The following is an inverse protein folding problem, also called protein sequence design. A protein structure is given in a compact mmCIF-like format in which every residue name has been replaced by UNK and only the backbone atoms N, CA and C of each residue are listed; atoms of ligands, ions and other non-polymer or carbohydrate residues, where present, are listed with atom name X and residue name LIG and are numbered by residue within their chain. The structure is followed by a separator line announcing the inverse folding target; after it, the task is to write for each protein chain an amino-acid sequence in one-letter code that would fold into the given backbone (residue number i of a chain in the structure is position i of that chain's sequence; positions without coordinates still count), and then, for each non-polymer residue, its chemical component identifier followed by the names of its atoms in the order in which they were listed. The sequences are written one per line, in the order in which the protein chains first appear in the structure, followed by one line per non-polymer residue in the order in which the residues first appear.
data_IF_196895521852
#
_entry.id   IF_196895521852
#
_cell.length_a   1.000
_cell.length_b   1.000
_cell.length_c   1.000
_cell.angle_alpha   90.00
_cell.angle_beta   90.00
_cell.angle_gamma   90.00
#
_symmetry.space_group_name_H-M   'P 1'
#
loop_
_entity.id
_entity.type
_entity.pdbx_description
1 polymer ?
#
# COMPACT_ATOMS: atom_id res chain seq x y z
N UNK A 1 -12.74 -10.09 14.81
CA UNK A 1 -13.37 -10.04 13.74
C UNK A 1 -11.98 -10.16 12.66
N UNK A 2 -12.60 -11.25 11.78
CA UNK A 2 -11.21 -11.68 10.42
C UNK A 2 -11.28 -10.54 9.20
N UNK A 3 -10.69 -9.33 9.38
CA UNK A 3 -10.68 -7.93 8.15
C UNK A 3 -9.33 -8.33 7.62
N UNK A 4 -9.70 -8.15 6.44
CA UNK A 4 -8.82 -7.88 4.89
C UNK A 4 -7.85 -6.96 5.02
N UNK A 5 -8.21 -5.64 5.62
CA UNK A 5 -7.24 -4.70 5.31
C UNK A 5 -6.75 -4.28 6.62
N UNK A 6 -5.64 -3.24 6.69
CA UNK A 6 -5.39 -2.99 7.84
C UNK A 6 -5.15 -1.74 8.32
N UNK A 7 -5.60 -1.15 7.42
CA UNK A 7 -5.29 0.45 7.38
C UNK A 7 -6.34 0.79 6.78
N UNK A 8 -7.89 2.11 6.83
CA UNK A 8 -8.70 2.49 6.33
C UNK A 8 -8.51 3.97 6.49
N UNK A 9 -8.36 5.07 5.23
CA UNK A 9 -8.69 6.45 5.68
C UNK A 9 -9.57 6.86 4.79
N UNK A 10 -10.01 8.02 5.02
CA UNK A 10 -11.33 8.60 4.62
C UNK A 10 -10.43 9.78 3.35
N UNK A 11 -10.43 9.95 2.33
CA UNK A 11 -9.85 10.66 1.87
C UNK A 11 -10.00 12.35 1.70
N UNK A 12 -11.47 12.57 1.94
CA UNK A 12 -11.91 13.83 2.18
C UNK A 12 -11.76 14.55 3.37
N UNK A 13 -11.22 13.72 4.55
CA UNK A 13 -10.64 14.06 5.40
C UNK A 13 -9.15 15.13 5.21
N UNK A 14 -8.41 14.58 4.27
CA UNK A 14 -7.42 14.82 4.02
C UNK A 14 -7.24 16.49 3.12
N UNK A 15 -7.73 16.00 2.18
CA UNK A 15 -8.53 17.40 1.18
C UNK A 15 -10.21 16.89 0.99
N UNK A 16 -10.70 17.99 1.40
CA UNK A 16 -11.97 18.51 0.88
C UNK A 16 -12.16 18.79 -0.65
N UNK A 17 -10.97 19.65 -1.15
CA UNK A 17 -11.29 20.26 -2.32
C UNK A 17 -11.70 19.03 -3.65
N UNK A 18 -12.46 19.83 -4.66
CA UNK A 18 -13.36 18.83 -5.70
C UNK A 18 -14.28 17.57 -5.09
N UNK A 19 -14.46 17.43 -3.54
CA UNK A 19 -15.21 16.22 -3.03
C UNK A 19 -16.68 16.68 -2.90
N UNK A 20 -17.83 15.88 -3.96
CA UNK A 20 -18.97 15.97 -3.41
C UNK A 20 -19.38 16.16 -1.81
N UNK A 21 -20.29 17.12 -1.56
CA UNK A 21 -20.89 17.34 -0.56
C UNK A 21 -21.12 15.78 0.52
N UNK A 22 -21.77 15.44 -0.08
CA UNK A 22 -22.69 14.30 0.36
C UNK A 22 -21.95 12.96 0.16
N UNK A 23 -20.61 12.82 -0.58
CA UNK A 23 -19.97 11.55 -1.01
C UNK A 23 -18.50 11.07 -0.25
N UNK A 24 -18.09 10.99 0.19
CA UNK A 24 -16.88 10.39 0.38
C UNK A 24 -15.42 9.23 -0.32
N UNK A 25 -14.90 9.00 -0.52
CA UNK A 25 -13.49 7.99 -0.15
C UNK A 25 -13.28 7.37 0.85
N UNK A 26 -13.29 5.93 1.04
CA UNK A 26 -12.67 5.25 1.79
C UNK A 26 -11.42 4.16 1.75
N UNK A 27 -10.34 4.87 1.50
CA UNK A 27 -9.32 3.55 1.05
C UNK A 27 -8.67 2.83 2.13
N UNK A 28 -8.95 1.69 1.15
CA UNK A 28 -8.59 0.42 2.41
C UNK A 28 -7.32 0.16 1.92
N UNK A 29 -6.12 -0.53 2.79
CA UNK A 29 -5.27 -0.83 2.28
C UNK A 29 -4.51 -2.22 2.61
N UNK A 30 -4.43 -3.01 1.58
CA UNK A 30 -4.03 -4.58 2.40
C UNK A 30 -2.74 -5.17 1.44
N UNK A 31 -1.99 -5.60 2.85
CA UNK A 31 -0.82 -5.84 2.25
C UNK A 31 -0.85 -7.30 1.59
N UNK A 32 0.16 -7.25 0.32
CA UNK A 32 -0.04 -8.57 -0.15
C UNK A 32 1.57 -8.92 -0.84
N UNK A 33 1.59 -10.63 -0.99
CA UNK A 33 2.97 -10.72 -1.71
C UNK A 33 2.70 -11.05 -3.17
N UNK A 34 3.56 -10.70 -3.87
CA UNK A 34 3.45 -10.68 -5.64
C UNK A 34 3.05 -12.81 -5.72
N UNK A 35 2.43 -13.42 -6.37
CA UNK A 35 2.15 -14.11 -6.26
C UNK A 35 1.38 -15.57 -5.14
N UNK A 36 0.86 -14.74 -4.43
CA UNK A 36 0.33 -14.87 -3.18
C UNK A 36 -1.06 -15.44 -3.35
N UNK A 37 -2.09 -15.54 -2.17
CA UNK A 37 -3.78 -15.79 -2.75
C UNK A 37 -4.10 -14.63 -3.17
N UNK A 38 -3.84 -13.65 -2.76
CA UNK A 38 -4.30 -12.15 -2.97
C UNK A 38 -4.26 -11.57 -3.87
N UNK A 39 -3.27 -12.33 -4.59
CA UNK A 39 -2.63 -11.46 -5.96
C UNK A 39 -3.58 -12.01 -7.17
N UNK A 40 -3.82 -13.61 -6.87
CA UNK A 40 -4.26 -14.33 -7.61
C UNK A 40 -5.65 -13.88 -7.82
N UNK A 41 -6.54 -13.67 -6.85
CA UNK A 41 -8.14 -13.16 -6.63
C UNK A 41 -8.11 -12.06 -7.49
N UNK A 42 -9.29 -12.57 -8.18
CA UNK A 42 -10.03 -11.72 -8.99
C UNK A 42 -10.28 -10.38 -7.94
N UNK A 43 -10.52 -9.01 -8.61
CA UNK A 43 -10.55 -7.43 -8.05
C UNK A 43 -11.95 -7.75 -7.91
N UNK A 44 -13.59 -8.12 -8.11
CA UNK A 44 -14.36 -8.25 -7.87
C UNK A 44 -14.90 -9.32 -6.66
N UNK A 45 -13.98 -9.75 -6.23
CA UNK A 45 -14.34 -10.93 -4.82
C UNK A 45 -13.51 -10.22 -4.21
N UNK A 46 -12.31 -9.32 -3.79
CA UNK A 46 -12.07 -8.41 -2.92
C UNK A 46 -12.30 -7.37 -2.64
N UNK A 47 -12.81 -7.09 -3.89
CA UNK A 47 -14.04 -5.32 -3.50
C UNK A 47 -15.35 -5.95 -2.80
N UNK A 48 -15.83 -7.52 -2.95
CA UNK A 48 -17.14 -7.85 -2.10
C UNK A 48 -16.64 -8.38 -1.07
N UNK A 49 -15.45 -8.98 -0.48
CA UNK A 49 -14.92 -9.43 0.57
C UNK A 49 -14.59 -7.91 1.74
N UNK A 50 -13.96 -6.67 0.60
CA UNK A 50 -13.96 -5.65 1.83
C UNK A 50 -15.22 -4.93 2.17
N UNK A 51 -15.93 -4.99 1.18
CA UNK A 51 -17.68 -4.26 1.64
C UNK A 51 -18.02 -4.76 2.57
N UNK A 52 -17.65 -6.11 2.52
CA UNK A 52 -18.42 -6.84 3.98
C UNK A 52 -17.49 -6.37 4.98
N UNK A 53 -15.99 -6.56 5.76
CA UNK A 53 -15.67 -6.22 6.27
C UNK A 53 -15.75 -4.78 6.87
N UNK A 54 -16.22 -3.83 5.88
CA UNK A 54 -16.56 -2.37 6.15
C UNK A 54 -17.62 -2.53 6.74
N UNK A 55 -18.65 -3.01 6.51
CA UNK A 55 -20.01 -3.15 6.73
C UNK A 55 -20.12 -4.11 8.27
N UNK A 56 -18.69 -5.21 8.70
CA UNK A 56 -18.51 -5.44 10.25
C UNK A 56 -18.32 -4.79 10.98
N UNK A 57 -17.13 -3.81 10.37
CA UNK A 57 -16.28 -3.03 11.22
C UNK A 57 -17.15 -1.82 11.31
N UNK A 58 -18.68 -1.37 10.31
CA UNK A 58 -19.67 -0.43 11.06
C UNK A 58 -19.08 0.78 10.24
N UNK A 59 -18.16 0.95 9.63
CA UNK A 59 -17.51 2.47 8.82
C UNK A 59 -18.50 2.60 7.68
N UNK A 60 -19.13 1.52 6.95
CA UNK A 60 -20.45 2.14 5.91
C UNK A 60 -21.06 1.09 6.03
N UNK A 61 -22.67 1.51 5.64
CA UNK A 61 -23.73 0.37 4.95
C UNK A 61 -22.94 -0.09 3.64
N UNK A 62 -23.93 -1.02 3.76
CA UNK A 62 -24.01 -1.75 2.14
C UNK A 62 -24.73 -0.71 0.81
N UNK A 63 -25.99 -0.30 1.10
CA UNK A 63 -26.54 0.72 0.53
C UNK A 63 -25.83 2.15 0.65
N UNK A 64 -24.94 1.74 1.07
CA UNK A 64 -24.07 3.55 0.97
C UNK A 64 -22.87 3.36 -0.29
N UNK A 65 -22.44 1.96 -0.22
CA UNK A 65 -21.59 2.09 -1.18
C UNK A 65 -21.90 1.90 -2.67
N UNK A 66 -21.45 3.22 -3.34
CA UNK A 66 -21.93 3.50 -5.26
C UNK A 66 -21.11 2.87 -5.90
N UNK A 67 -19.43 2.88 -5.56
CA UNK A 67 -18.68 2.35 -6.09
C UNK A 67 -17.69 1.66 -5.44
N UNK A 68 -16.76 0.97 -6.40
CA UNK A 68 -15.23 0.23 -5.80
C UNK A 68 -14.12 0.17 -6.77
N UNK A 69 -13.40 0.52 -6.42
CA UNK A 69 -11.96 0.08 -7.19
C UNK A 69 -10.56 -0.77 -6.30
N UNK A 70 -10.19 -1.41 -7.01
CA UNK A 70 -9.36 -2.26 -6.61
C UNK A 70 -7.49 -1.33 -7.56
N UNK A 71 -7.05 -1.07 -6.70
CA UNK A 71 -5.16 -0.58 -7.39
C UNK A 71 -4.05 -1.63 -6.82
N UNK A 72 -3.57 -2.76 -7.45
CA UNK A 72 -2.16 -3.57 -7.30
C UNK A 72 -1.10 -2.71 -7.57
N UNK A 73 -0.53 -2.49 -6.20
CA UNK A 73 0.69 -1.77 -6.30
C UNK A 73 1.87 -3.36 -5.70
N UNK A 74 2.62 -3.70 -6.33
CA UNK A 74 3.86 -5.01 -6.46
C UNK A 74 4.67 -4.60 -5.00
N UNK A 75 5.66 -3.64 -5.46
CA UNK A 75 6.64 -3.14 -4.93
C UNK A 75 6.81 -1.82 -4.15
N UNK A 76 5.50 -1.73 -3.19
CA UNK A 76 5.86 -0.80 -2.39
C UNK A 76 5.92 -1.03 -1.24
N UNK A 77 6.31 -1.59 -0.45
CA UNK A 77 7.14 -2.21 0.85
C UNK A 77 8.40 -2.74 0.49
N UNK A 78 9.18 -2.49 0.78
CA UNK A 78 10.40 -2.84 1.18
C UNK A 78 10.49 -3.79 2.71
N UNK A 79 10.18 -4.98 2.12
CA UNK A 79 10.31 -6.08 3.49
C UNK A 79 11.99 -6.51 3.51
N UNK A 80 12.15 -6.13 4.55
CA UNK A 80 13.38 -6.42 5.69
C UNK A 80 13.39 -7.86 6.04
N UNK A 81 13.41 -8.49 5.26
CA UNK A 81 13.96 -10.25 5.67
C UNK A 81 15.21 -10.33 6.19
N UNK A 82 15.38 -11.58 6.97
CA UNK A 82 16.67 -11.76 7.93
C UNK A 82 17.23 -12.36 6.26
N UNK A 83 18.87 -11.58 6.31
CA UNK A 83 19.77 -11.38 5.67
C UNK A 83 19.47 -10.95 4.01
N UNK A 84 18.59 -10.07 4.07
CA UNK A 84 18.57 -9.05 2.83
C UNK A 84 19.78 -7.59 2.99
N UNK A 85 20.23 -7.38 4.61
CA UNK A 85 20.98 -6.26 4.69
C UNK A 85 22.32 -6.68 3.72
N UNK A 86 22.86 -8.07 3.68
CA UNK A 86 23.91 -8.87 3.27
C UNK A 86 24.04 -8.76 1.17
N UNK A 87 22.59 -8.84 0.84
CA UNK A 87 22.54 -9.09 -0.32
C UNK A 87 22.32 -6.89 -0.71
N UNK A 88 21.81 -6.29 0.22
CA UNK A 88 22.08 -4.97 -0.13
C UNK A 88 22.93 -3.82 -0.49
N UNK A 89 23.99 -4.74 0.81
CA UNK A 89 25.55 -4.60 0.79
C UNK A 89 26.40 -4.85 -0.72
N UNK A 90 25.83 -5.64 -0.98
CA UNK A 90 26.60 -6.27 -2.04
C UNK A 90 25.81 -5.58 -3.25
N UNK A 91 24.52 -5.56 -3.99
CA UNK A 91 23.72 -4.73 -4.78
C UNK A 91 24.43 -3.26 -4.88
N UNK A 92 24.46 -1.96 -3.70
CA UNK A 92 24.96 -1.04 -3.18
C UNK A 92 26.52 -0.63 -3.36
N UNK A 93 27.44 -1.82 -2.76
CA UNK A 93 28.54 -2.23 -3.70
C UNK A 93 28.95 -1.81 -4.85
N UNK A 94 28.47 -2.39 -5.77
CA UNK A 94 28.07 -2.75 -6.92
C UNK A 94 27.66 -1.67 -7.66
N UNK A 95 26.44 -1.12 -7.40
CA UNK A 95 26.43 0.64 -7.97
C UNK A 95 27.17 1.61 -7.76
N UNK A 96 27.49 1.38 -6.56
CA UNK A 96 28.31 2.36 -5.93
C UNK A 96 30.07 2.73 -7.26
N UNK A 97 30.33 1.91 -7.47
CA UNK A 97 31.20 1.35 -8.42
C UNK A 97 31.11 2.56 -9.56
N UNK A 98 29.83 3.61 -9.89
CA UNK A 98 29.75 4.54 -10.75
C UNK A 98 29.22 5.67 -9.63
N UNK A 99 29.90 6.57 -9.90
CA UNK A 99 30.08 8.39 -8.99
C UNK A 99 28.92 8.55 -9.36
N UNK A 100 28.84 8.88 -10.60
CA UNK A 100 26.98 9.42 -11.29
C UNK A 100 26.19 8.78 -11.01
N UNK A 101 25.85 7.45 -10.38
CA UNK A 101 24.68 6.87 -10.31
C UNK A 101 24.14 6.87 -8.66
N UNK A 102 23.13 6.75 -8.53
CA UNK A 102 22.92 7.53 -7.13
C UNK A 102 21.33 6.78 -6.94
N UNK A 103 21.38 5.99 -5.73
CA UNK A 103 19.92 5.55 -5.47
C UNK A 103 19.53 6.01 -4.24
N UNK A 104 18.21 6.67 -4.86
CA UNK A 104 17.41 7.44 -4.16
C UNK A 104 15.71 7.04 -3.82
N UNK A 105 14.84 7.45 -2.41
CA UNK A 105 13.93 6.82 -2.37
C UNK A 105 13.37 5.85 -1.54
N UNK A 106 12.30 5.35 -1.24
CA UNK A 106 12.07 4.25 -0.65
C UNK A 106 12.74 2.51 -0.96
N UNK A 107 12.37 2.88 -2.54
CA UNK A 107 12.41 1.36 -3.32
C UNK A 107 13.72 1.85 -3.40
N UNK A 108 14.62 2.65 -3.96
CA UNK A 108 16.15 2.77 -4.40
C UNK A 108 16.99 2.81 -3.35
N UNK A 109 16.74 3.34 -2.24
CA UNK A 109 17.26 3.34 -0.66
C UNK A 109 17.19 1.82 0.14
N UNK A 110 16.04 1.31 -0.57
CA UNK A 110 15.25 -0.17 0.26
C UNK A 110 15.11 0.29 1.16
N UNK A 111 14.87 1.47 1.82
CA UNK A 111 14.42 1.89 3.53
C UNK A 111 13.19 2.21 3.68
N UNK A 112 12.35 1.50 4.71
CA UNK A 112 11.38 1.73 4.79
C UNK A 112 10.83 3.57 5.75
N UNK A 113 11.52 3.95 6.08
CA UNK A 113 11.91 5.45 7.07
C UNK A 113 11.94 6.46 6.12
N UNK A 114 11.28 7.26 6.13
CA UNK A 114 10.56 8.59 5.24
C UNK A 114 12.25 9.47 5.58
N UNK A 115 13.28 9.24 5.32
CA UNK A 115 14.20 10.21 5.20
C UNK A 115 15.18 11.01 6.40
N UNK A 116 16.20 10.15 6.71
CA UNK A 116 17.28 10.74 7.02
C UNK A 116 18.02 11.78 6.18
N UNK A 117 17.62 12.58 6.02
CA UNK A 117 18.21 13.38 5.23
C UNK A 117 19.69 13.44 6.20
N UNK A 118 20.73 12.48 5.37
CA UNK A 118 22.20 12.84 6.46
C UNK A 118 23.03 14.11 5.58
N UNK A 119 23.01 15.46 6.96
CA UNK A 119 23.77 16.27 6.52
C UNK A 119 25.54 15.93 6.79
#
# INVERSE_FOLDING_TARGET
PDILFHRVSEQKKFCAFEFPKDRTVLSCEIAYTKGDTLDKTDEKRISARVVKDLVTVGLARKEEIEDTMVISLPYVYPLLLRGSEQELVDVKSRLGAYKQLYLLGTSGDFRYDAGACRR
#
